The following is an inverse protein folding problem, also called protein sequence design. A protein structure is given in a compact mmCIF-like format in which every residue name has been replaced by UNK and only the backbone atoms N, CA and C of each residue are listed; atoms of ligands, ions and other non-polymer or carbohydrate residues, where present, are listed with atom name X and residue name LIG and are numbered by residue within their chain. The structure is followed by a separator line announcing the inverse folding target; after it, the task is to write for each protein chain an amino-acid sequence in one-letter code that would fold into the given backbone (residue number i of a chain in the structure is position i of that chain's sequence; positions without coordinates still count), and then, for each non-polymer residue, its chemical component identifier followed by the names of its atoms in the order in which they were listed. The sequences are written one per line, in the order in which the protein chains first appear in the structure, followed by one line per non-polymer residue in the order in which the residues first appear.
data_IF_565342869897
#
_entry.id   IF_565342869897
#
_cell.length_a   1.000
_cell.length_b   1.000
_cell.length_c   1.000
_cell.angle_alpha   90.00
_cell.angle_beta   90.00
_cell.angle_gamma   90.00
#
_symmetry.space_group_name_H-M   'P 1'
#
loop_
_entity.id
_entity.type
_entity.pdbx_description
1 polymer ?
#
# COMPACT_ATOMS: atom_id res chain seq x y z
N UNK A 1 -9.92 -16.77 14.28
CA UNK A 1 -8.99 -16.22 14.32
C UNK A 1 -8.11 -16.38 12.97
N UNK A 2 -7.68 -17.68 12.70
CA UNK A 2 -6.87 -17.58 11.12
C UNK A 2 -7.35 -17.46 10.26
N UNK A 3 -8.89 -17.25 9.93
CA UNK A 3 -10.10 -17.19 8.79
C UNK A 3 -9.89 -15.63 8.37
N UNK A 4 -10.28 -14.87 10.12
CA UNK A 4 -10.11 -13.70 10.21
C UNK A 4 -9.05 -12.62 9.73
N UNK A 5 -7.94 -13.50 10.19
CA UNK A 5 -6.32 -12.80 9.53
C UNK A 5 -5.85 -13.27 8.36
N UNK A 6 -6.05 -13.85 7.69
CA UNK A 6 -6.38 -13.83 6.22
C UNK A 6 -7.10 -13.15 5.84
N UNK A 7 -8.40 -12.90 6.27
CA UNK A 7 -8.80 -12.27 5.36
C UNK A 7 -8.68 -10.74 5.41
N UNK A 8 -8.02 -10.07 6.66
CA UNK A 8 -7.49 -8.76 6.81
C UNK A 8 -6.14 -8.67 5.96
N UNK A 9 -5.35 -9.79 5.63
CA UNK A 9 -3.55 -10.16 4.78
C UNK A 9 -4.26 -9.64 3.54
N UNK A 10 -5.14 -10.46 3.20
CA UNK A 10 -6.12 -10.34 1.84
C UNK A 10 -6.22 -9.30 1.40
N UNK A 11 -6.97 -8.64 2.16
CA UNK A 11 -7.51 -7.15 2.03
C UNK A 11 -6.29 -6.56 1.84
N UNK A 12 -5.54 -6.07 2.87
CA UNK A 12 -4.24 -5.33 2.85
C UNK A 12 -3.72 -5.65 1.38
N UNK A 13 -3.30 -6.88 1.26
CA UNK A 13 -2.66 -7.26 -0.32
C UNK A 13 -3.46 -6.88 -1.63
N UNK A 14 -4.77 -7.01 -1.38
CA UNK A 14 -5.63 -6.14 -2.60
C UNK A 14 -5.39 -4.77 -2.76
N UNK A 15 -4.92 -4.00 -1.91
CA UNK A 15 -5.12 -2.48 -1.82
C UNK A 15 -3.79 -2.45 -2.19
N UNK A 16 -2.66 -2.92 -2.15
CA UNK A 16 -1.51 -3.05 -2.75
C UNK A 16 -1.14 -3.23 -4.03
N UNK A 17 -1.81 -4.34 -4.45
CA UNK A 17 -1.89 -4.91 -6.24
C UNK A 17 -2.74 -3.64 -6.65
N UNK A 18 -3.50 -2.90 -6.12
CA UNK A 18 -4.04 -1.89 -7.22
C UNK A 18 -3.52 -0.82 -7.17
N UNK A 19 -2.58 -0.54 -5.70
CA UNK A 19 -2.02 0.90 -6.31
C UNK A 19 -0.40 0.71 -6.98
N UNK A 20 0.09 -0.61 -7.72
CA UNK A 20 1.12 -0.38 -8.46
C UNK A 20 0.71 0.24 -9.80
N UNK A 21 -0.59 -1.00 -10.50
CA UNK A 21 -0.85 -0.51 -12.19
C UNK A 21 -1.46 0.67 -11.83
N UNK A 22 -1.99 1.59 -10.82
CA UNK A 22 -2.29 2.85 -10.79
C UNK A 22 -1.73 4.22 -10.80
N UNK A 23 -0.22 4.05 -9.94
CA UNK A 23 1.32 4.76 -9.91
C UNK A 23 1.88 4.03 -11.00
N UNK A 24 1.47 3.15 -12.33
CA UNK A 24 2.38 2.92 -13.35
C UNK A 24 1.54 3.79 -14.50
N UNK A 25 0.05 4.36 -14.28
CA UNK A 25 -0.90 4.89 -15.19
C UNK A 25 -0.33 6.37 -14.80
N UNK A 26 -0.12 6.83 -13.87
CA UNK A 26 0.04 8.30 -13.56
C UNK A 26 1.95 8.36 -14.14
N UNK A 27 2.68 7.57 -14.04
CA UNK A 27 4.03 7.60 -14.53
C UNK A 27 3.86 8.08 -16.43
N UNK A 28 3.13 7.62 -16.84
CA UNK A 28 2.85 7.19 -18.67
C UNK A 28 1.44 8.40 -19.21
N UNK A 29 1.47 9.22 -17.85
CA UNK A 29 0.82 10.37 -18.58
C UNK A 29 1.17 11.56 -19.31
N UNK A 30 2.33 11.69 -19.33
CA UNK A 30 2.78 12.63 -19.98
C UNK A 30 3.27 12.50 -21.72
N UNK A 31 3.74 10.91 -21.30
CA UNK A 31 4.32 9.94 -23.01
C UNK A 31 2.76 10.06 -23.65
N UNK A 32 1.65 9.44 -23.31
CA UNK A 32 0.52 8.71 -23.71
C UNK A 32 -0.51 10.75 -23.65
N UNK A 33 0.03 11.81 -23.76
CA UNK A 33 -0.80 13.13 -23.90
C UNK A 33 -0.32 13.38 -25.12
N UNK A 34 0.90 13.16 -25.56
CA UNK A 34 1.68 13.88 -26.78
C UNK A 34 1.88 12.64 -27.82
N UNK A 35 0.86 11.72 -27.45
CA UNK A 35 0.74 9.90 -28.57
C UNK A 35 -0.73 10.07 -28.77
N UNK A 36 -1.40 10.94 -28.35
CA UNK A 36 -3.13 10.84 -28.79
C UNK A 36 -3.46 10.02 -28.45
N UNK A 37 -3.41 9.04 -27.13
CA UNK A 37 -3.71 8.13 -26.66
C UNK A 37 -4.82 8.42 -25.38
N UNK A 38 -5.89 8.22 -25.43
CA UNK A 38 -7.02 8.18 -24.25
C UNK A 38 -7.44 6.80 -23.50
N UNK A 39 -6.52 7.21 -22.27
CA UNK A 39 -6.50 6.03 -21.32
C UNK A 39 -7.58 6.38 -19.73
N UNK A 40 -8.16 5.22 -19.51
CA UNK A 40 -9.65 5.96 -18.08
C UNK A 40 -8.66 6.83 -17.24
N UNK A 41 -7.28 6.68 -16.92
CA UNK A 41 -6.75 7.81 -16.14
C UNK A 41 -7.05 9.10 -16.45
N UNK A 42 -7.23 9.56 -17.71
CA UNK A 42 -8.19 10.76 -18.03
C UNK A 42 -8.82 11.28 -17.33
N UNK A 43 -10.12 10.19 -16.94
CA UNK A 43 -11.46 10.36 -16.47
C UNK A 43 -11.22 11.43 -15.47
N UNK A 44 -10.78 10.42 -14.30
CA UNK A 44 -10.24 11.41 -12.72
C UNK A 44 -9.57 12.69 -12.65
N UNK A 45 -8.84 12.68 -13.45
CA UNK A 45 -7.60 13.57 -13.39
C UNK A 45 -6.59 13.12 -12.60
N UNK A 46 -5.65 14.07 -12.17
CA UNK A 46 -4.66 14.31 -11.25
C UNK A 46 -5.07 13.93 -10.01
N UNK A 47 -5.65 14.78 -9.61
CA UNK A 47 -6.26 15.42 -8.11
C UNK A 47 -6.75 13.52 -7.82
N UNK A 48 -8.03 12.96 -8.91
CA UNK A 48 -8.94 11.78 -8.01
C UNK A 48 -7.74 10.70 -7.93
N UNK A 49 -6.51 10.59 -8.83
CA UNK A 49 -5.34 9.52 -8.61
C UNK A 49 -4.97 9.89 -7.14
N UNK A 50 -4.80 10.99 -6.78
CA UNK A 50 -3.96 11.45 -5.85
C UNK A 50 -4.66 10.79 -4.46
N UNK A 51 -5.92 11.21 -4.54
CA UNK A 51 -7.06 10.69 -3.36
C UNK A 51 -6.63 8.94 -3.46
N UNK A 52 -6.63 8.84 -4.81
CA UNK A 52 -6.69 6.79 -4.35
C UNK A 52 -5.93 6.33 -3.74
N UNK A 53 -4.14 6.94 -4.00
CA UNK A 53 -3.21 6.17 -3.93
C UNK A 53 -2.98 6.38 -2.21
N UNK A 54 -3.66 7.88 -1.61
CA UNK A 54 -3.38 8.19 -0.28
C UNK A 54 -4.86 7.36 0.55
N UNK A 55 -5.58 6.55 -0.03
CA UNK A 55 -6.48 6.31 0.34
C UNK A 55 -6.24 4.46 0.53
N UNK A 56 -5.64 4.22 -0.66
CA UNK A 56 -4.99 2.68 -0.68
C UNK A 56 -4.05 2.87 0.68
N UNK A 57 -3.50 3.61 0.85
CA UNK A 57 -2.10 3.54 1.95
C UNK A 57 -2.45 3.71 3.02
N UNK A 58 -3.57 4.62 3.04
CA UNK A 58 -4.60 5.08 4.72
C UNK A 58 -5.30 3.87 4.98
N UNK A 59 -5.75 2.86 3.98
CA UNK A 59 -7.26 2.26 4.44
C UNK A 59 -5.62 0.66 4.69
N UNK A 60 -4.93 0.56 4.26
CA UNK A 60 -3.67 -0.47 4.65
C UNK A 60 -3.81 -0.23 5.77
N UNK A 61 -2.96 0.85 6.51
CA UNK A 61 -2.38 0.87 7.87
C UNK A 61 -3.82 0.68 8.73
N UNK A 62 -5.01 1.77 8.62
CA UNK A 62 -6.24 1.53 9.25
C UNK A 62 -6.89 0.10 9.15
N UNK A 63 -6.60 -0.83 8.01
CA UNK A 63 -6.84 -2.19 8.41
C UNK A 63 -5.96 -3.44 9.61
N UNK A 64 -4.76 -2.83 9.81
CA UNK A 64 -4.34 -3.56 10.44
C UNK A 64 -4.41 -3.37 11.77
N UNK A 65 -4.30 -1.87 12.10
CA UNK A 65 -4.91 -1.60 13.66
C UNK A 65 -6.07 -1.95 14.25
N UNK A 66 -7.11 -1.50 13.29
CA UNK A 66 -8.42 -2.18 13.40
C UNK A 66 -8.25 -4.08 13.77
N UNK A 67 -7.87 -4.47 12.95
CA UNK A 67 -7.50 -5.75 12.43
C UNK A 67 -7.01 -6.28 14.62
N UNK A 68 -5.95 -5.51 14.62
CA UNK A 68 -5.22 -5.80 16.03
C UNK A 68 -5.79 -5.72 17.07
N UNK A 69 -6.77 -4.50 17.06
CA UNK A 69 -7.37 -3.69 17.98
C UNK A 69 -8.89 -4.64 18.01
N UNK A 70 -9.70 -5.49 17.31
CA UNK A 70 -10.38 -6.13 16.94
C UNK A 70 -9.89 -7.99 17.56
N UNK A 71 -8.96 -8.07 18.12
CA UNK A 71 -8.52 -9.35 17.90
C UNK A 71 -8.52 -10.31 16.71
N UNK A 72 -8.45 -9.81 15.65
CA UNK A 72 -8.52 -10.45 14.39
C UNK A 72 -7.28 -10.84 13.69
N UNK A 73 -6.03 -10.04 14.60
CA UNK A 73 -4.87 -10.20 14.32
C UNK A 73 -3.67 -10.08 15.46
N UNK A 74 -2.40 -10.81 15.40
CA UNK A 74 -1.32 -11.14 17.14
C UNK A 74 -0.82 -9.49 16.41
N UNK A 75 -0.87 -8.82 18.25
CA UNK A 75 -0.27 -7.66 18.39
C UNK A 75 0.98 -7.34 17.97
N UNK A 76 1.70 -8.36 17.52
CA UNK A 76 3.35 -8.66 17.25
C UNK A 76 3.32 -7.62 15.59
N UNK A 77 1.86 -7.64 14.48
CA UNK A 77 1.93 -7.64 13.76
C UNK A 77 1.98 -6.07 13.65
N UNK A 78 1.51 -5.05 14.77
CA UNK A 78 2.03 -3.87 15.11
C UNK A 78 3.47 -3.58 14.29
N UNK A 79 4.34 -4.89 14.55
CA UNK A 79 5.91 -4.77 13.59
C UNK A 79 5.74 -3.59 12.18
N UNK A 80 5.04 -4.21 11.84
CA UNK A 80 4.53 -3.60 9.72
C UNK A 80 4.17 -1.69 10.34
N UNK A 81 4.29 -1.37 11.59
CA UNK A 81 4.03 0.21 11.56
C UNK A 81 5.30 0.72 11.30
N UNK A 82 6.44 0.00 11.59
CA UNK A 82 7.90 0.48 10.83
C UNK A 82 7.92 0.87 9.76
N UNK A 83 7.20 0.62 9.06
CA UNK A 83 7.08 0.86 7.37
C UNK A 83 6.74 2.36 7.21
N UNK A 84 5.80 2.84 8.15
CA UNK A 84 5.05 3.94 7.97
C UNK A 84 5.82 5.18 7.77
N UNK A 85 6.71 5.69 8.07
CA UNK A 85 7.73 6.85 7.88
C UNK A 85 7.72 6.98 6.28
N UNK A 86 8.30 5.93 5.53
CA UNK A 86 8.36 5.43 4.43
C UNK A 86 7.15 5.39 3.58
N UNK A 87 6.06 5.04 4.35
CA UNK A 87 4.51 5.53 3.26
C UNK A 87 4.24 6.99 3.31
N UNK A 88 4.27 7.72 4.07
CA UNK A 88 4.11 8.66 4.78
C UNK A 88 4.76 9.34 3.84
N UNK A 89 6.20 9.23 3.40
CA UNK A 89 7.07 10.03 2.32
C UNK A 89 6.23 10.02 0.84
N UNK A 90 6.37 8.83 0.22
CA UNK A 90 5.52 8.57 -0.70
C UNK A 90 4.20 9.20 -0.52
N UNK A 91 3.33 9.17 0.22
CA UNK A 91 1.55 9.66 0.01
C UNK A 91 2.37 11.03 -0.68
N UNK A 92 3.22 11.76 0.44
CA UNK A 92 3.85 13.26 0.60
C UNK A 92 4.13 13.44 -1.08
N UNK A 93 5.37 12.83 -1.89
CA UNK A 93 5.84 12.93 -2.85
C UNK A 93 4.69 12.91 -3.76
N UNK A 94 3.13 11.78 -3.83
CA UNK A 94 2.69 11.47 -4.72
C UNK A 94 1.37 12.65 -4.68
N UNK A 95 1.40 13.61 -3.69
CA UNK A 95 0.34 14.68 -3.60
C UNK A 95 0.99 15.95 -4.21
N UNK A 96 2.01 15.77 -3.69
CA UNK A 96 3.00 17.23 -4.25
C UNK A 96 3.28 17.26 -5.31
N UNK A 97 3.94 16.02 -6.16
CA UNK A 97 4.94 16.17 -7.04
C UNK A 97 3.69 15.79 -8.55
N UNK A 98 3.84 16.80 -9.54
CA UNK A 98 3.06 16.42 -10.71
C UNK A 98 4.26 16.27 -11.93
N UNK A 99 5.32 16.24 -11.91
CA UNK A 99 6.08 15.44 -13.25
C UNK A 99 6.48 14.68 -13.16
N UNK A 100 6.12 13.69 -14.55
CA UNK A 100 6.24 12.36 -14.26
C UNK A 100 7.83 11.57 -14.38
N UNK A 101 8.84 12.14 -14.31
CA UNK A 101 10.10 11.97 -13.89
C UNK A 101 10.10 11.68 -12.38
N UNK A 102 9.33 12.60 -11.52
CA UNK A 102 9.15 12.53 -9.97
C UNK A 102 8.54 11.75 -9.24
N UNK A 103 7.40 10.99 -10.47
CA UNK A 103 6.70 9.97 -10.06
C UNK A 103 7.20 8.41 -10.41
N UNK A 104 8.64 7.90 -11.42
CA UNK A 104 8.21 6.82 -11.74
C UNK A 104 9.56 6.30 -10.59
N UNK A 105 10.21 7.23 -9.45
CA UNK A 105 10.84 6.43 -8.14
C UNK A 105 9.58 5.81 -7.66
N UNK A 106 8.96 6.39 -7.28
CA UNK A 106 7.46 6.40 -6.42
C UNK A 106 7.60 5.12 -6.71
N UNK A 107 6.93 4.83 -7.79
CA UNK A 107 6.85 3.41 -8.07
C UNK A 107 7.22 2.19 -8.05
N UNK A 108 8.54 2.29 -7.74
CA UNK A 108 9.71 1.66 -7.22
C UNK A 108 9.31 1.20 -5.66
N UNK A 109 9.84 2.78 -5.16
CA UNK A 109 9.35 2.99 -3.63
C UNK A 109 8.42 1.70 -3.30
N UNK A 110 7.12 2.40 -3.65
CA UNK A 110 5.82 1.53 -3.38
C UNK A 110 5.81 0.06 -3.45
N UNK A 111 6.48 -0.72 -4.38
CA UNK A 111 6.90 -1.82 -4.63
C UNK A 111 7.48 -2.23 -3.54
N UNK A 112 8.55 -1.38 -3.05
CA UNK A 112 9.63 -1.68 -2.42
C UNK A 112 8.74 -2.28 -0.63
N UNK A 113 7.80 -0.98 -0.67
CA UNK A 113 6.88 -0.88 0.85
C UNK A 113 6.09 -1.81 1.02
N UNK A 114 5.45 -2.24 -0.11
CA UNK A 114 4.66 -3.21 -0.36
C UNK A 114 5.30 -4.48 0.25
N UNK A 115 6.28 -5.01 -0.59
CA UNK A 115 7.46 -6.31 0.15
C UNK A 115 7.76 -6.05 1.24
N UNK A 116 8.53 -5.01 2.10
CA UNK A 116 8.86 -4.66 3.04
C UNK A 116 7.41 -5.18 4.62
N UNK A 117 6.39 -4.13 3.87
CA UNK A 117 4.89 -4.81 5.19
C UNK A 117 4.83 -5.94 5.03
N UNK A 118 4.64 -6.92 3.78
CA UNK A 118 4.32 -8.44 3.53
C UNK A 118 5.39 -8.70 4.35
N UNK A 119 6.62 -8.47 4.39
CA UNK A 119 7.29 -10.00 4.70
C UNK A 119 7.43 -9.58 6.50
N UNK A 120 7.43 -8.51 6.90
CA UNK A 120 7.42 -8.04 8.50
C UNK A 120 5.63 -8.41 8.74
N UNK A 121 4.44 -8.92 8.19
CA UNK A 121 3.40 -9.22 8.39
C UNK A 121 3.61 -10.85 8.46
N UNK A 122 3.87 -11.52 7.96
CA UNK A 122 3.99 -12.71 7.70
C UNK A 122 5.02 -13.44 8.67
N UNK A 123 6.58 -12.53 8.59
CA UNK A 123 6.97 -12.61 10.32
C UNK A 123 6.32 -12.53 11.49
N UNK A 124 5.51 -11.54 11.61
CA UNK A 124 5.10 -11.30 12.89
C UNK A 124 3.62 -12.59 13.14
N UNK A 125 2.94 -12.84 11.74
CA UNK A 125 2.22 -14.02 12.25
C UNK A 125 2.43 -15.36 12.80
N UNK A 126 4.09 -15.73 11.95
CA UNK A 126 4.83 -17.12 12.29
C UNK A 126 5.79 -17.10 13.35
N UNK A 127 6.01 -15.56 14.13
CA UNK A 127 6.68 -15.57 15.43
C UNK A 127 5.12 -15.46 16.46
N UNK A 128 4.13 -15.06 16.43
CA UNK A 128 3.03 -15.28 16.91
C UNK A 128 2.24 -16.64 16.93
N UNK A 129 2.44 -17.65 16.00
CA UNK A 129 2.54 -18.86 15.90
C UNK A 129 2.77 -19.67 16.74
N UNK A 130 4.19 -19.33 16.60
CA UNK A 130 5.55 -20.15 17.57
C UNK A 130 5.54 -19.75 19.13
N UNK A 131 5.59 -18.54 19.57
CA UNK A 131 5.12 -18.66 20.65
C UNK A 131 3.54 -19.10 21.44
N UNK A 132 3.13 -19.65 20.57
CA UNK A 132 1.43 -20.18 21.09
C UNK A 132 1.82 -21.80 20.99
N UNK A 133 2.69 -22.35 20.51
CA UNK A 133 3.33 -23.60 20.69
C UNK A 133 3.73 -23.92 22.02
N UNK A 134 5.09 -22.88 22.11
CA UNK A 134 5.93 -23.03 22.77
C UNK A 134 5.48 -23.00 24.46
N UNK A 135 4.48 -22.02 24.97
CA UNK A 135 3.20 -21.68 26.12
C UNK A 135 2.30 -22.92 26.09
#
# INVERSE_FOLDING_TARGET
ALAAGVAVGSRAVRFWGRALPHANNRAGLGIDRRAGKRRPAARLGRSGARLEYTLLIGATYLSLVLAVALGAAPWLTLVCLLTLPLALRLVRIAATEIEPAALHPVLRQTAQLHLRFGALLVGAWAAAWALTRLA
#
